data_IF_216445170378
#
_entry.id   IF_216445170378
#
_cell.length_a   1.000
_cell.length_b   1.000
_cell.length_c   1.000
_cell.angle_alpha   90.00
_cell.angle_beta   90.00
_cell.angle_gamma   90.00
#
_symmetry.space_group_name_H-M   'P 1'
#
loop_
_entity.id
_entity.type
_entity.pdbx_description
1 polymer ?
#
# COMPACT_ATOMS: atom_id res chain seq x y z
N UNK A 1 -17.00 -13.10 -0.43
CA UNK A 1 -15.98 -12.42 0.61
C UNK A 1 -17.28 -11.29 1.15
N UNK A 2 -17.59 -11.25 1.82
CA UNK A 2 -18.56 -10.02 2.87
C UNK A 2 -17.84 -8.82 2.96
N UNK A 3 -18.27 -7.74 2.11
CA UNK A 3 -17.71 -6.52 1.94
C UNK A 3 -17.71 -5.52 3.29
N UNK A 4 -18.50 -5.90 4.28
CA UNK A 4 -18.49 -5.47 5.85
C UNK A 4 -17.02 -5.64 6.53
N UNK A 5 -16.20 -7.10 6.10
CA UNK A 5 -15.25 -7.59 6.34
C UNK A 5 -13.88 -6.47 5.34
N UNK A 6 -14.38 -6.27 4.13
CA UNK A 6 -12.78 -5.58 3.77
C UNK A 6 -12.94 -3.99 4.55
N UNK A 7 -14.25 -3.39 4.40
CA UNK A 7 -14.05 -2.64 4.67
C UNK A 7 -14.13 -1.77 6.33
N UNK A 8 -14.05 -3.16 7.32
CA UNK A 8 -12.77 -3.35 8.57
C UNK A 8 -11.50 -3.38 8.12
N UNK A 9 -10.94 -4.53 7.16
CA UNK A 9 -9.84 -4.23 6.80
C UNK A 9 -9.20 -3.01 6.32
N UNK A 10 -9.82 -2.24 5.37
CA UNK A 10 -9.36 -1.48 4.80
C UNK A 10 -9.27 -0.26 5.66
N UNK A 11 -9.99 -0.04 6.86
CA UNK A 11 -9.92 0.96 7.82
C UNK A 11 -8.94 0.79 9.16
N UNK A 12 -8.80 -0.64 9.23
CA UNK A 12 -7.36 -0.89 10.30
C UNK A 12 -6.06 -0.64 8.83
N UNK A 13 -5.82 -0.87 7.78
CA UNK A 13 -4.77 -0.26 7.21
C UNK A 13 -4.69 0.73 7.12
N UNK A 14 -5.59 1.72 7.28
CA UNK A 14 -6.09 3.30 7.26
C UNK A 14 -4.72 4.11 8.40
N UNK A 15 -5.47 3.11 9.40
CA UNK A 15 -4.47 3.37 10.74
C UNK A 15 -3.20 3.15 10.38
N UNK A 16 -2.68 2.12 9.88
CA UNK A 16 -1.46 1.75 9.79
C UNK A 16 -0.98 2.40 8.72
N UNK A 17 -1.35 2.97 7.77
CA UNK A 17 -1.22 4.02 6.82
C UNK A 17 -0.56 5.36 7.49
N UNK A 18 -1.59 5.72 8.38
CA UNK A 18 -1.19 7.21 9.18
C UNK A 18 -0.19 7.22 10.20
N UNK A 19 -0.13 6.27 10.55
CA UNK A 19 0.94 5.61 11.77
C UNK A 19 2.18 5.67 11.30
N UNK A 20 2.14 4.84 10.10
CA UNK A 20 3.77 4.98 9.86
C UNK A 20 3.72 6.24 8.88
N UNK A 21 2.98 6.78 8.00
CA UNK A 21 3.18 7.96 7.24
C UNK A 21 3.98 9.17 8.39
N UNK A 22 3.12 9.34 9.39
CA UNK A 22 4.23 10.42 10.35
C UNK A 22 5.17 10.03 11.18
N UNK A 23 5.40 8.85 11.28
CA UNK A 23 6.55 7.98 11.27
C UNK A 23 7.84 8.71 10.10
N UNK A 24 7.09 8.71 9.44
CA UNK A 24 8.36 8.61 8.25
C UNK A 24 8.55 10.44 7.76
N UNK A 25 7.12 10.76 8.18
CA UNK A 25 7.40 12.28 8.39
C UNK A 25 8.25 12.82 9.54
N UNK A 26 8.20 12.06 10.63
CA UNK A 26 9.00 12.78 11.58
C UNK A 26 9.96 12.48 11.62
N UNK A 27 10.75 11.13 10.82
CA UNK A 27 12.15 10.87 10.74
C UNK A 27 12.63 11.96 9.13
N UNK A 28 11.94 12.17 8.45
CA UNK A 28 12.61 12.88 7.47
C UNK A 28 12.81 14.53 7.86
N UNK A 29 11.71 15.31 9.11
CA UNK A 29 12.34 15.98 9.29
C UNK A 29 13.07 16.18 10.48
N UNK A 30 13.46 14.98 10.97
CA UNK A 30 14.64 14.62 11.99
C UNK A 30 15.67 14.59 11.16
N UNK A 31 15.91 13.97 10.40
CA UNK A 31 17.21 14.18 9.19
C UNK A 31 17.73 15.40 8.18
N UNK A 32 16.66 15.89 8.16
CA UNK A 32 17.03 17.47 7.66
C UNK A 32 17.35 18.61 8.50
N UNK A 33 16.46 18.57 9.87
CA UNK A 33 16.58 19.38 11.07
C UNK A 33 17.36 18.76 12.32
N UNK A 34 17.69 17.96 12.10
CA UNK A 34 18.62 17.70 13.41
C UNK A 34 20.15 17.21 12.82
N UNK A 35 19.87 16.29 12.14
CA UNK A 35 20.82 15.83 10.80
C UNK A 35 21.65 16.13 9.59
N UNK A 36 20.93 17.81 9.55
CA UNK A 36 21.69 18.50 8.73
C UNK A 36 21.56 18.18 7.04
N UNK A 37 20.85 16.58 6.76
CA UNK A 37 20.56 16.19 5.37
C UNK A 37 19.97 17.01 4.50
N UNK A 38 21.09 17.29 3.17
CA UNK A 38 19.90 17.81 2.00
C UNK A 38 19.28 17.81 1.84
N UNK A 39 17.89 17.94 1.35
CA UNK A 39 16.47 18.09 1.72
C UNK A 39 16.58 16.91 0.15
N UNK A 40 17.12 17.31 -0.51
CA UNK A 40 17.78 16.90 -2.05
C UNK A 40 17.80 14.93 -1.87
N UNK A 41 18.63 14.57 -0.31
CA UNK A 41 19.31 13.46 -0.47
C UNK A 41 18.51 12.82 0.36
N UNK A 42 17.38 13.63 0.87
CA UNK A 42 16.64 12.94 1.64
C UNK A 42 14.63 12.39 0.74
N UNK A 43 14.99 13.41 -0.19
CA UNK A 43 13.67 12.90 -1.15
C UNK A 43 14.23 12.08 -1.96
N UNK A 44 15.69 11.92 -2.73
CA UNK A 44 15.99 11.04 -3.41
C UNK A 44 15.83 10.07 -2.85
N UNK A 45 16.50 9.54 -1.91
CA UNK A 45 16.45 8.01 -0.90
C UNK A 45 14.81 7.81 -0.50
N UNK A 46 13.42 8.61 -0.89
CA UNK A 46 12.48 8.33 -0.70
C UNK A 46 11.79 8.10 -1.34
N UNK A 47 12.06 8.45 -2.70
CA UNK A 47 11.45 8.10 -4.11
C UNK A 47 12.44 6.70 -4.77
N UNK A 48 13.04 5.98 -3.92
CA UNK A 48 13.80 5.10 -4.21
C UNK A 48 12.24 4.25 -5.79
N UNK A 49 11.59 4.05 -5.43
CA UNK A 49 10.60 3.20 -6.62
C UNK A 49 10.75 4.08 -7.74
N UNK A 50 10.49 5.16 -7.86
CA UNK A 50 10.68 6.12 -8.97
C UNK A 50 11.76 6.40 -9.72
N UNK A 51 12.73 5.72 -9.25
CA UNK A 51 14.23 5.56 -9.91
C UNK A 51 13.87 4.15 -10.63
N UNK A 52 13.82 3.01 -9.64
CA UNK A 52 13.60 1.71 -10.28
C UNK A 52 12.80 1.58 -11.47
N UNK A 53 12.00 2.40 -11.42
CA UNK A 53 10.52 2.55 -12.76
C UNK A 53 10.68 3.35 -13.61
N UNK A 54 11.30 4.64 -13.26
CA UNK A 54 11.47 5.60 -13.95
C UNK A 54 11.93 5.88 -14.86
N UNK A 55 12.84 4.61 -15.83
CA UNK A 55 13.16 4.54 -17.36
C UNK A 55 11.98 3.57 -17.65
N UNK A 56 11.67 2.78 -17.75
CA UNK A 56 10.27 2.23 -18.06
C UNK A 56 9.01 3.30 -17.91
N UNK A 57 8.73 4.14 -17.33
CA UNK A 57 7.59 5.15 -17.62
C UNK A 57 8.09 6.13 -18.36
N UNK A 58 9.15 6.34 -18.59
CA UNK A 58 10.07 7.08 -19.74
C UNK A 58 10.11 6.32 -21.10
N UNK A 59 9.82 5.18 -20.91
CA UNK A 59 10.31 4.43 -22.52
C UNK A 59 8.07 4.53 -22.54
N UNK A 60 7.54 3.93 -21.95
CA UNK A 60 5.69 4.07 -22.23
C UNK A 60 5.89 5.37 -22.54
N UNK A 61 5.89 6.44 -21.93
CA UNK A 61 5.78 7.65 -22.32
C UNK A 61 6.43 8.16 -24.10
N UNK A 62 7.38 7.46 -24.73
CA UNK A 62 7.49 7.31 -25.84
C UNK A 62 6.59 6.72 -26.89
N UNK A 63 5.79 5.80 -26.36
CA UNK A 63 4.89 4.64 -27.02
C UNK A 63 3.63 5.35 -26.99
N UNK A 64 3.17 5.59 -25.66
CA UNK A 64 1.66 6.39 -25.22
C UNK A 64 1.85 7.70 -25.08
N UNK A 65 1.68 8.48 -26.11
CA UNK A 65 1.26 9.94 -25.67
C UNK A 65 0.54 10.25 -24.71
N UNK A 66 -0.48 9.76 -24.60
CA UNK A 66 -1.39 10.04 -22.83
C UNK A 66 -0.61 9.74 -21.92
N UNK A 67 -0.20 10.29 -21.15
CA UNK A 67 0.38 10.27 -19.85
C UNK A 67 -0.38 10.13 -19.29
N UNK A 68 -1.53 9.92 -18.86
CA UNK A 68 -2.55 9.35 -18.18
C UNK A 68 -2.72 7.78 -17.93
N UNK A 69 -2.60 7.51 -19.05
CA UNK A 69 -2.70 6.02 -19.16
C UNK A 69 -1.38 5.26 -18.80
N UNK A 70 -0.36 5.85 -18.77
CA UNK A 70 1.34 5.22 -18.24
C UNK A 70 0.94 5.46 -16.59
N UNK A 71 0.77 6.20 -16.22
CA UNK A 71 0.13 6.55 -14.46
C UNK A 71 -0.76 5.08 -14.46
N UNK A 72 -1.73 5.34 -15.07
CA UNK A 72 -2.73 4.29 -14.63
C UNK A 72 -1.74 2.70 -15.10
N UNK A 73 -1.26 2.54 -15.52
CA UNK A 73 -0.19 1.14 -16.12
C UNK A 73 0.42 0.93 -14.93
N UNK A 74 0.86 1.91 -14.29
CA UNK A 74 2.22 1.74 -13.34
C UNK A 74 1.27 1.41 -12.28
N UNK A 75 0.42 2.59 -11.93
CA UNK A 75 -0.36 2.10 -10.50
C UNK A 75 -1.33 0.92 -10.05
N UNK A 76 -1.62 0.26 -11.34
CA UNK A 76 -2.47 -0.98 -11.57
C UNK A 76 -1.16 -2.25 -11.68
N UNK A 77 -0.10 -2.00 -11.59
CA UNK A 77 1.11 -2.87 -11.66
C UNK A 77 1.31 -2.85 -9.82
N UNK A 78 1.27 -1.89 -9.09
CA UNK A 78 0.94 -1.95 -7.57
C UNK A 78 0.20 -2.29 -6.75
N UNK A 79 -1.51 -2.30 -7.47
CA UNK A 79 -2.42 -2.85 -6.60
C UNK A 79 -2.56 -4.18 -7.33
N UNK A 80 -2.07 -4.23 -8.17
CA UNK A 80 -1.94 -5.96 -8.83
C UNK A 80 -1.19 -6.53 -7.72
N UNK A 81 0.43 -6.26 -7.74
CA UNK A 81 0.77 -6.83 -6.10
C UNK A 81 0.21 -6.68 -4.81
N UNK A 82 -0.73 -5.85 -4.81
CA UNK A 82 -1.75 -5.70 -3.03
C UNK A 82 -2.80 -7.10 -3.52
N UNK A 83 -3.12 -7.26 -4.64
CA UNK A 83 -4.65 -8.17 -5.04
C UNK A 83 -4.50 -9.43 -5.02
N UNK A 84 -3.23 -9.83 -6.22
CA UNK A 84 -2.62 -11.12 -6.30
C UNK A 84 -2.89 -12.02 -5.17
N UNK A 85 -2.36 -11.75 -3.84
CA UNK A 85 -1.94 -13.09 -2.89
C UNK A 85 -3.15 -13.09 -2.47
N UNK A 86 -4.64 -12.82 -3.12
CA UNK A 86 -5.75 -13.57 -3.07
C UNK A 86 -6.45 -14.65 -4.54
N UNK A 87 -6.26 -13.71 -5.39
CA UNK A 87 -5.69 -14.88 -6.38
C UNK A 87 -4.84 -16.16 -6.07
N UNK A 88 -3.85 -15.98 -6.24
CA UNK A 88 -2.57 -16.51 -5.94
C UNK A 88 -2.99 -17.68 -4.56
N UNK A 89 -3.57 -17.55 -3.39
CA UNK A 89 -4.41 -18.17 -2.40
C UNK A 89 -5.66 -19.08 -3.28
N UNK A 90 -6.23 -18.84 -3.72
CA UNK A 90 -7.48 -19.47 -4.38
C UNK A 90 -6.92 -20.37 -5.74
N UNK A 91 -5.66 -20.06 -6.28
CA UNK A 91 -5.23 -20.80 -7.39
C UNK A 91 -4.83 -21.98 -6.74
N UNK A 92 -5.46 -23.42 -8.08
CA UNK A 92 -5.26 -24.47 -8.18
C UNK A 92 -3.46 -25.00 -8.18
N UNK A 93 -2.93 -24.02 -8.66
CA UNK A 93 -1.36 -24.07 -9.40
C UNK A 93 -0.30 -23.90 -7.71
N UNK A 94 -1.03 -22.98 -7.04
CA UNK A 94 -0.32 -22.78 -5.27
C UNK A 94 -1.01 -23.41 -4.39
N UNK A 95 -1.57 -24.89 -4.20
CA UNK A 95 -2.39 -25.15 -3.41
C UNK A 95 -1.12 -25.44 -2.47
N UNK A 96 -0.54 -26.40 -3.13
CA UNK A 96 0.54 -27.36 -2.42
C UNK A 96 1.37 -26.47 -1.26
N UNK A 97 1.54 -25.25 -1.89
CA UNK A 97 2.52 -23.61 -1.83
C UNK A 97 1.62 -23.32 0.04
N UNK A 98 0.61 -22.98 -0.54
CA UNK A 98 0.01 -21.80 0.49
C UNK A 98 -1.08 -23.10 1.86
N UNK A 99 -1.35 -23.81 1.33
CA UNK A 99 -2.25 -24.72 2.10
C UNK A 99 -1.87 -26.05 2.89
N UNK A 100 -0.55 -26.90 2.28
CA UNK A 100 0.11 -27.15 3.19
C UNK A 100 0.52 -27.38 4.64
N UNK A 101 0.91 -26.06 4.76
CA UNK A 101 1.19 -24.94 6.58
C UNK A 101 2.89 -25.60 6.54
N UNK A 102 3.36 -24.47 7.19
CA UNK A 102 4.92 -24.37 7.44
C UNK A 102 4.96 -25.40 8.70
N UNK A 103 6.46 -25.50 8.48
CA UNK A 103 6.93 -26.53 9.50
C UNK A 103 7.35 -25.32 10.87
N UNK A 104 7.03 -25.62 11.97
CA UNK A 104 7.13 -24.82 13.34
C UNK A 104 8.45 -25.48 14.18
N UNK A 105 9.81 -24.73 14.66
CA UNK A 105 10.75 -25.40 15.21
C UNK A 105 10.13 -25.69 16.78
N UNK A 106 10.66 -26.85 17.36
CA UNK A 106 10.85 -27.14 18.61
C UNK A 106 10.34 -25.45 19.50
N UNK A 107 9.68 -25.29 20.72
CA UNK A 107 9.82 -23.97 21.07
C UNK A 107 11.35 -24.21 22.15
N UNK A 108 11.77 -25.10 22.68
CA UNK A 108 12.97 -25.16 23.39
C UNK A 108 14.52 -24.52 22.70
N UNK A 109 14.03 -24.73 21.15
CA UNK A 109 15.51 -23.93 20.25
C UNK A 109 15.24 -22.31 19.99
N UNK A 110 16.03 -21.47 20.49
CA UNK A 110 15.91 -20.43 19.71
C UNK A 110 15.25 -19.77 18.19
N UNK A 111 15.10 -20.74 17.27
CA UNK A 111 14.24 -20.87 16.71
C UNK A 111 12.99 -20.99 16.45
N UNK A 112 12.65 -21.53 17.27
CA UNK A 112 11.57 -22.01 18.11
C UNK A 112 10.86 -21.04 18.65
N UNK A 113 11.62 -20.12 19.41
CA UNK A 113 11.30 -18.38 20.16
C UNK A 113 10.91 -17.51 18.92
N UNK A 114 11.75 -17.41 18.16
CA UNK A 114 11.60 -16.80 16.67
C UNK A 114 10.22 -16.99 16.14
N UNK A 115 9.70 -18.27 15.78
CA UNK A 115 8.72 -18.75 15.01
C UNK A 115 7.77 -18.14 16.05
N UNK A 116 7.87 -18.21 17.24
CA UNK A 116 6.69 -17.60 18.49
C UNK A 116 6.58 -16.20 18.76
N UNK A 117 7.59 -15.70 17.70
CA UNK A 117 7.29 -13.85 17.95
C UNK A 117 6.59 -13.78 16.77
N UNK A 118 7.01 -14.42 15.58
CA UNK A 118 6.18 -14.41 14.21
C UNK A 118 5.00 -14.52 13.77
N UNK A 119 4.51 -15.70 14.63
CA UNK A 119 3.38 -16.01 15.11
C UNK A 119 2.79 -14.94 15.70
N UNK A 120 2.90 -14.70 17.02
CA UNK A 120 2.38 -13.46 17.64
C UNK A 120 2.09 -12.42 16.95
N UNK A 121 2.95 -12.13 16.13
CA UNK A 121 2.77 -10.86 15.17
C UNK A 121 2.15 -10.94 13.93
N UNK A 122 1.64 -12.67 13.53
CA UNK A 122 0.48 -12.66 12.56
C UNK A 122 -1.06 -12.33 13.58
N UNK A 123 -0.83 -11.87 14.47
CA UNK A 123 -2.34 -12.16 15.18
C UNK A 123 -3.05 -13.62 15.72
N UNK A 124 -1.90 -14.98 15.92
CA UNK A 124 -2.16 -16.39 15.58
C UNK A 124 -1.51 -16.65 17.32
N UNK A 125 -2.02 -17.50 17.68
CA UNK A 125 -1.99 -17.62 19.09
C UNK A 125 -0.78 -19.26 19.13
N UNK A 126 -0.46 -19.47 18.89
CA UNK A 126 1.11 -20.51 19.00
C UNK A 126 1.10 -21.53 19.61
N UNK A 127 -0.12 -21.83 20.81
CA UNK A 127 -0.16 -23.37 21.02
C UNK A 127 -1.36 -24.08 20.40
N UNK A 128 -2.33 -23.55 19.53
CA UNK A 128 -3.43 -23.62 18.92
C UNK A 128 -3.26 -23.56 17.38
N UNK A 129 -2.60 -23.11 16.86
CA UNK A 129 -2.55 -22.35 15.72
C UNK A 129 -1.80 -23.53 14.57
N UNK A 130 -2.59 -23.72 13.70
CA UNK A 130 -2.95 -24.22 12.49
C UNK A 130 -1.94 -24.12 11.55
N UNK A 131 -1.04 -24.89 10.82
CA UNK A 131 0.02 -24.64 10.24
C UNK A 131 -0.08 -23.88 8.98
N UNK A 132 -1.20 -24.30 8.72
CA UNK A 132 -1.44 -23.95 6.99
C UNK A 132 -1.85 -22.49 7.20
N UNK A 133 -2.86 -21.64 8.86
CA UNK A 133 -2.71 -20.53 9.03
C UNK A 133 -1.49 -20.02 9.12
N UNK A 134 -0.31 -20.34 9.20
CA UNK A 134 0.98 -19.34 9.39
C UNK A 134 1.49 -19.31 7.70
N UNK A 135 1.10 -20.33 6.91
CA UNK A 135 1.75 -20.04 5.84
C UNK A 135 0.90 -18.96 5.12
N UNK A 136 -0.26 -18.95 5.42
CA UNK A 136 -2.19 -17.88 4.59
C UNK A 136 -0.86 -16.68 5.18
N UNK A 137 -0.93 -16.69 6.37
CA UNK A 137 -0.71 -15.43 7.07
C UNK A 137 0.30 -14.51 6.62
N UNK A 138 1.54 -14.95 6.48
CA UNK A 138 2.24 -14.45 5.89
C UNK A 138 2.24 -14.16 4.59
N UNK A 139 1.77 -14.50 3.27
CA UNK A 139 1.39 -14.03 1.71
C UNK A 139 0.14 -12.95 2.25
N UNK A 140 -0.91 -13.32 3.07
CA UNK A 140 -2.55 -12.72 2.47
C UNK A 140 -2.49 -11.58 3.93
N UNK A 141 -1.51 -11.58 5.07
CA UNK A 141 -1.13 -10.66 5.92
C UNK A 141 -0.34 -10.02 6.16
N UNK A 142 0.74 -10.48 6.63
CA UNK A 142 2.69 -9.40 6.92
C UNK A 142 2.49 -8.82 5.26
N UNK A 143 3.16 -9.48 4.56
CA UNK A 143 3.66 -8.79 3.21
C UNK A 143 2.47 -7.61 2.93
N UNK A 144 1.51 -7.39 3.04
CA UNK A 144 -0.19 -6.56 3.01
C UNK A 144 0.46 -4.94 3.76
N UNK A 145 0.31 -5.84 4.87
CA UNK A 145 0.43 -4.75 6.30
C UNK A 145 2.02 -4.06 6.28
N UNK A 146 3.04 -4.92 5.50
CA UNK A 146 4.81 -4.44 5.67
C UNK A 146 4.49 -3.38 4.46
N UNK A 147 3.93 -3.94 3.40
CA UNK A 147 3.93 -3.05 1.98
C UNK A 147 3.07 -1.91 2.02
N UNK A 148 2.55 -1.88 3.00
CA UNK A 148 1.50 -0.95 3.34
C UNK A 148 2.19 0.20 4.26
N UNK A 149 3.15 -0.44 4.90
CA UNK A 149 3.57 0.38 5.84
C UNK A 149 5.04 1.22 5.44
N UNK A 150 5.71 0.08 4.70
CA UNK A 150 6.80 0.96 4.28
C UNK A 150 6.54 2.28 2.93
N UNK A 151 5.62 1.79 2.56
CA UNK A 151 5.17 2.66 1.36
C UNK A 151 4.29 3.96 1.67
N UNK A 152 3.74 3.80 2.98
CA UNK A 152 3.44 5.30 4.22
C UNK A 152 4.30 5.67 4.66
N UNK A 153 5.29 5.14 5.10
CA UNK A 153 6.54 5.49 5.55
C UNK A 153 7.44 6.53 4.76
N UNK A 154 7.92 5.74 3.89
CA UNK A 154 8.89 6.80 2.19
C UNK A 154 7.73 7.86 1.77
N UNK A 155 5.92 7.64 1.99
CA UNK A 155 5.62 8.75 1.16
C UNK A 155 5.61 10.08 2.67
N UNK A 156 6.11 9.46 4.18
CA UNK A 156 5.99 10.51 4.89
C UNK A 156 7.59 11.45 4.75
N UNK A 157 8.42 10.13 4.61
CA UNK A 157 9.59 11.24 4.10
C UNK A 157 9.48 12.08 3.39
N UNK A 158 9.04 11.50 2.27
CA UNK A 158 8.74 12.11 1.10
C UNK A 158 7.95 13.80 1.22
N UNK A 159 7.19 13.43 1.72
CA UNK A 159 6.19 15.31 2.19
C UNK A 159 7.45 16.41 3.26
N UNK A 160 8.18 15.51 3.89
CA UNK A 160 8.89 16.00 4.94
C UNK A 160 9.84 16.49 4.11
N UNK A 161 10.79 16.52 2.97
CA UNK A 161 11.50 16.78 2.09
C UNK A 161 10.68 17.76 1.26
N UNK A 162 9.53 16.91 0.75
CA UNK A 162 8.90 18.28 -0.21
C UNK A 162 8.61 19.50 0.43
N UNK A 163 8.38 19.45 1.66
CA UNK A 163 7.79 20.30 2.10
C UNK A 163 9.37 21.55 2.29
N UNK A 164 10.12 21.29 3.06
CA UNK A 164 11.43 21.97 2.46
C UNK A 164 11.96 22.37 1.55
N UNK A 165 11.61 21.96 0.24
CA UNK A 165 12.11 22.22 -1.10
C UNK A 165 11.19 22.95 -1.57
N UNK A 166 10.16 23.10 -1.40
CA UNK A 166 8.77 24.07 -1.78
C UNK A 166 8.16 24.94 -0.79
N UNK A 167 8.86 24.97 0.46
CA UNK A 167 9.21 26.11 1.37
C UNK A 167 7.42 26.66 1.69
N UNK A 168 6.39 25.71 1.30
CA UNK A 168 5.43 25.93 1.58
C UNK A 168 4.39 24.35 1.81
N UNK A 169 3.97 23.71 3.04
CA UNK A 169 3.44 22.98 2.78
C UNK A 169 1.81 22.60 2.32
N UNK A 170 1.00 23.82 2.62
CA UNK A 170 0.34 24.01 1.51
C UNK A 170 0.37 23.05 0.47
N UNK A 171 1.11 24.34 -0.87
CA UNK A 171 1.46 23.15 -2.02
C UNK A 171 1.70 21.94 -2.25
N UNK A 172 2.44 21.37 -0.75
CA UNK A 172 2.60 19.65 -1.09
C UNK A 172 1.30 19.35 -1.01
N UNK A 173 0.14 19.73 -0.18
CA UNK A 173 -1.21 19.44 0.10
C UNK A 173 -1.93 19.37 -1.08
N UNK A 174 -1.41 20.54 -1.48
CA UNK A 174 -2.58 20.43 -3.03
C UNK A 174 -2.03 19.82 -3.92
N UNK A 175 -0.87 19.15 -4.75
CA UNK A 175 -0.10 18.19 -4.93
C UNK A 175 -0.69 16.94 -4.97
N UNK A 176 -1.04 17.06 -3.07
CA UNK A 176 -1.00 15.60 -3.00
C UNK A 176 -2.55 15.03 -2.82
N UNK A 177 -3.50 15.87 -2.95
CA UNK A 177 -5.07 16.05 -2.57
C UNK A 177 -5.65 15.04 -3.68
N UNK A 178 -5.55 15.30 -4.85
CA UNK A 178 -5.93 14.69 -5.84
C UNK A 178 -5.60 12.50 -5.62
N UNK A 179 -4.68 12.45 -5.32
CA UNK A 179 -3.61 11.04 -4.86
C UNK A 179 -4.40 10.45 -3.62
N UNK A 180 -4.67 11.76 -2.47
CA UNK A 180 -5.44 11.31 -1.01
C UNK A 180 -6.61 11.37 -1.16
N UNK A 181 -7.49 11.44 -2.24
CA UNK A 181 -8.76 11.17 -2.17
C UNK A 181 -9.42 9.79 -2.98
N UNK A 182 -8.55 9.96 -4.23
CA UNK A 182 -8.99 8.87 -5.02
C UNK A 182 -8.07 7.32 -4.74
N UNK A 183 -6.82 7.57 -5.11
CA UNK A 183 -5.87 6.73 -5.44
C UNK A 183 -5.43 5.42 -3.84
N UNK A 184 -5.29 6.39 -2.88
CA UNK A 184 -4.75 5.55 -1.37
C UNK A 184 -6.44 5.19 -1.06
N UNK A 185 -7.22 5.85 -1.20
CA UNK A 185 -8.50 4.37 -1.14
C UNK A 185 -8.38 3.48 -1.82
N UNK A 186 -8.27 3.54 -3.16
CA UNK A 186 -8.09 2.22 -3.95
C UNK A 186 -7.17 1.46 -3.61
N UNK A 187 -5.92 2.13 -3.42
CA UNK A 187 -4.78 0.95 -3.03
C UNK A 187 -4.93 0.49 -1.13
N UNK A 188 -5.82 1.13 -0.77
CA UNK A 188 -6.11 0.11 0.81
C UNK A 188 -7.54 -0.61 0.81
N UNK A 189 -8.50 -0.01 -0.06
CA UNK A 189 -8.63 -1.48 -0.74
C UNK A 189 -8.49 -2.56 -1.62
N UNK A 190 -7.39 -2.48 -2.16
CA UNK A 190 -6.61 -3.17 -2.79
C UNK A 190 -5.79 -4.36 -1.66
N UNK A 191 -5.08 -3.62 -0.59
CA UNK A 191 -4.07 -4.15 0.68
C UNK A 191 -5.96 -5.15 1.49
N UNK A 192 -6.71 -4.57 1.53
CA UNK A 192 -7.78 -5.02 2.29
C UNK A 192 -8.29 -6.55 2.02
N UNK A 193 -8.31 -6.47 0.80
CA UNK A 193 -8.88 -7.99 -0.03
C UNK A 193 -7.92 -9.27 0.51
N UNK A 194 -6.53 -8.91 0.74
CA UNK A 194 -5.96 -9.84 1.19
C UNK A 194 -6.26 -10.41 2.91
N UNK A 195 -6.09 -9.55 3.56
CA UNK A 195 -6.24 -9.13 4.85
C UNK A 195 -7.46 -10.22 5.32
N UNK A 196 -8.97 -9.34 4.24
CA UNK A 196 -10.28 -10.19 4.46
C UNK A 196 -10.04 -11.20 3.99
N UNK A 197 -9.46 -11.94 3.53
CA UNK A 197 -9.15 -13.16 3.17
C UNK A 197 -9.00 -13.91 4.00
N UNK A 198 -7.55 -13.72 4.53
CA UNK A 198 -6.76 -14.12 5.68
C UNK A 198 -7.69 -13.99 6.96
N UNK A 199 -8.22 -13.08 7.40
CA UNK A 199 -9.71 -13.32 8.62
C UNK A 199 -11.01 -14.22 8.28
N UNK A 200 -11.00 -14.15 7.32
CA UNK A 200 -12.20 -15.52 6.67
C UNK A 200 -11.57 -16.60 7.31
N UNK A 201 -10.45 -17.23 6.80
CA UNK A 201 -10.14 -18.41 6.83
C UNK A 201 -9.64 -18.61 7.98
N UNK A 202 -9.08 -17.69 8.99
CA UNK A 202 -8.87 -17.77 10.35
C UNK A 202 -9.97 -18.29 11.19
N UNK A 203 -11.14 -17.65 11.00
CA UNK A 203 -12.43 -17.43 11.44
C UNK A 203 -13.10 -19.05 10.83
N UNK A 204 -12.54 -19.64 9.92
CA UNK A 204 -13.23 -20.84 9.41
C UNK A 204 -12.52 -22.00 10.19
N UNK A 205 -10.95 -21.64 10.39
CA UNK A 205 -10.43 -22.62 11.07
C UNK A 205 -10.68 -22.85 12.66
N UNK A 206 -10.78 -21.46 13.30
CA UNK A 206 -10.82 -21.52 14.51
C UNK A 206 -11.90 -22.15 14.94
N UNK A 207 -13.38 -22.19 14.44
CA UNK A 207 -14.53 -22.99 13.81
C UNK A 207 -14.45 -24.58 14.02
N UNK A 208 -13.45 -24.51 12.71
CA UNK A 208 -13.55 -26.48 12.06
C UNK A 208 -12.00 -26.27 11.93
N UNK A 209 -11.68 -26.96 12.81
CA UNK A 209 -9.53 -27.35 12.83
C UNK A 209 -9.69 -28.05 10.89
N UNK A 210 -10.32 -28.77 10.80
CA UNK A 210 -11.28 -29.61 9.02
C UNK A 210 -11.44 -28.64 8.02
N UNK A 211 -11.59 -27.90 8.30
CA UNK A 211 -12.04 -26.63 6.97
C UNK A 211 -11.35 -26.62 6.37
N UNK A 212 -11.46 -26.85 4.62
CA UNK A 212 -11.05 -26.64 3.76
C UNK A 212 -10.42 -25.27 3.32
N UNK A 213 -9.53 -25.12 3.93
CA UNK A 213 -8.86 -23.84 3.56
C UNK A 213 -9.06 -23.15 2.37
N UNK A 214 -8.45 -24.05 1.11
CA UNK A 214 -8.38 -24.40 -0.15
C UNK A 214 -9.37 -23.49 -1.11
N UNK A 215 -10.57 -24.45 -0.97
CA UNK A 215 -12.04 -23.95 -1.24
C UNK A 215 -12.73 -22.93 -0.52
N UNK A 216 -12.14 -22.45 0.18
CA UNK A 216 -12.70 -21.20 1.07
C UNK A 216 -11.83 -20.23 0.23
N UNK A 217 -10.54 -20.15 0.32
CA UNK A 217 -9.98 -19.32 -0.22
C UNK A 217 -10.40 -18.77 -2.03
N UNK A 218 -10.40 -20.51 -2.63
CA UNK A 218 -10.94 -19.92 -4.02
C UNK A 218 -12.45 -19.41 -3.96
N UNK A 219 -13.45 -19.66 -3.33
CA UNK A 219 -14.73 -18.96 -3.45
C UNK A 219 -14.76 -18.00 -2.97
N UNK A 220 -13.83 -17.71 -1.89
CA UNK A 220 -13.21 -16.10 -1.32
C UNK A 220 -13.02 -15.24 -2.83
N UNK A 221 -11.77 -15.56 -3.32
CA UNK A 221 -10.92 -14.78 -4.40
C UNK A 221 -12.15 -14.92 -5.87
N UNK A 222 -12.92 -15.69 -6.04
CA UNK A 222 -13.81 -15.45 -7.49
C UNK A 222 -15.19 -15.19 -6.84
N UNK A 223 -15.08 -14.64 -5.79
CA UNK A 223 -16.86 -13.96 -5.24
C UNK A 223 -17.34 -13.01 -5.97
N UNK A 224 -18.05 -12.56 -6.04
CA UNK A 224 -18.69 -11.51 -6.79
C UNK A 224 -18.08 -10.06 -5.91
N UNK A 225 -18.04 -10.08 -4.92
CA UNK A 225 -17.54 -9.32 -4.27
C UNK A 225 -16.00 -8.70 -4.39
N UNK A 226 -15.35 -9.60 -4.42
CA UNK A 226 -13.75 -9.72 -4.17
C UNK A 226 -13.57 -9.24 -5.91
N UNK A 227 -14.25 -10.09 -7.00
CA UNK A 227 -14.43 -9.21 -8.39
C UNK A 227 -14.54 -8.21 -8.73
N UNK A 228 -15.58 -7.33 -7.83
CA UNK A 228 -15.94 -5.99 -8.15
C UNK A 228 -15.27 -5.14 -7.16
N UNK A 229 -15.32 -5.95 -6.20
CA UNK A 229 -13.89 -4.62 -6.03
C UNK A 229 -12.67 -4.12 -6.43
N UNK A 230 -11.64 -5.63 -7.27
CA UNK A 230 -10.89 -5.73 -7.88
C UNK A 230 -11.49 -4.61 -9.31
N UNK A 231 -12.61 -4.71 -9.80
CA UNK A 231 -12.35 -4.14 -10.76
C UNK A 231 -12.58 -2.43 -10.21
N UNK A 232 -13.64 -2.10 -9.11
CA UNK A 232 -13.35 -1.28 -8.89
C UNK A 232 -12.57 -0.25 -8.24
N UNK A 233 -10.86 -0.72 -8.22
CA UNK A 233 -10.03 -0.21 -7.48
C UNK A 233 -9.08 0.07 -9.00
N UNK A 234 -9.31 -0.82 -9.83
CA UNK A 234 -8.71 -0.23 -11.37
C UNK A 234 -9.42 0.66 -12.13
N UNK A 235 -10.92 1.05 -12.00
CA UNK A 235 -11.33 2.13 -12.74
C UNK A 235 -11.21 3.09 -11.76
N UNK A 236 -11.17 2.64 -10.58
CA UNK A 236 -10.14 4.25 -9.11
C UNK A 236 -9.21 4.69 -9.87
N UNK A 237 -8.14 3.99 -10.17
CA UNK A 237 -6.82 4.14 -10.53
C UNK A 237 -6.57 4.92 -12.36
N UNK A 238 -7.56 4.39 -13.01
CA UNK A 238 -8.06 4.89 -14.67
C UNK A 238 -8.22 6.36 -14.33
N UNK A 239 -9.32 6.58 -13.65
CA UNK A 239 -10.05 8.11 -13.28
C UNK A 239 -8.76 8.51 -12.55
N UNK A 240 -7.83 8.64 -11.53
CA UNK A 240 -6.87 9.14 -10.68
C UNK A 240 -5.84 9.40 -11.54
N UNK A 241 -5.26 8.75 -12.67
CA UNK A 241 -4.24 8.77 -13.43
C UNK A 241 -4.78 9.64 -14.27
N UNK A 242 -6.03 9.78 -15.29
CA UNK A 242 -6.37 11.28 -15.90
C UNK A 242 -6.17 12.30 -14.92
N UNK A 243 -6.94 12.03 -13.80
CA UNK A 243 -6.73 13.36 -13.19
C UNK A 243 -5.08 13.70 -12.74
N UNK A 244 -4.17 13.06 -12.42
CA UNK A 244 -3.19 13.26 -12.72
C UNK A 244 -2.45 14.07 -13.83
N UNK A 245 -2.72 13.83 -14.81
CA UNK A 245 -2.07 13.97 -15.91
C UNK A 245 -3.12 15.07 -16.25
N UNK A 246 -3.98 15.29 -16.72
CA UNK A 246 -5.23 16.72 -16.86
C UNK A 246 -5.19 17.76 -16.08
N UNK A 247 -5.32 17.48 -14.63
CA UNK A 247 -5.92 18.36 -13.37
C UNK A 247 -4.77 18.74 -12.81
N UNK A 248 -3.85 17.71 -12.10
CA UNK A 248 -2.54 18.06 -11.28
C UNK A 248 -1.84 19.57 -11.79
N UNK A 249 -1.25 19.39 -13.17
CA UNK A 249 -0.27 20.02 -13.71
C UNK A 249 -1.40 21.57 -13.76
N UNK A 250 -2.74 21.59 -13.70
CA UNK A 250 -3.50 23.13 -13.14
C UNK A 250 -3.35 23.80 -12.41
N UNK A 251 -3.37 22.87 -11.15
CA UNK A 251 -3.37 23.16 -10.17
C UNK A 251 -2.09 23.81 -9.90
N UNK A 252 -0.63 23.41 -9.87
CA UNK A 252 0.76 23.38 -9.84
C UNK A 252 0.50 24.74 -10.36
N UNK A 253 -0.08 25.14 -11.70
CA UNK A 253 0.28 26.47 -12.29
C UNK A 253 -0.51 27.69 -11.72
N UNK A 254 -1.54 26.91 -10.69
CA UNK A 254 -2.68 28.20 -10.57
C UNK A 254 -1.62 29.00 -8.86
N UNK A 255 -1.25 27.84 -8.30
CA UNK A 255 -1.02 27.93 -7.09
C UNK A 255 0.62 28.91 -7.17
N UNK A 256 1.32 28.32 -8.26
CA UNK A 256 2.59 29.14 -9.08
C UNK A 256 2.74 30.48 -9.07
N UNK A 257 1.20 30.75 -9.99
CA UNK A 257 0.95 32.23 -10.31
C UNK A 257 0.89 33.41 -9.29
N UNK A 258 -0.35 32.57 -7.66
CA UNK A 258 -0.64 33.42 -6.67
C UNK A 258 0.41 33.81 -5.78
N UNK A 259 1.61 32.67 -6.18
CA UNK A 259 3.04 33.18 -5.45
C UNK A 259 3.77 34.33 -6.14
N UNK A 260 3.83 34.41 -7.68
CA UNK A 260 4.56 35.24 -8.47
C UNK A 260 3.56 37.19 -7.91
N UNK A 261 2.25 36.57 -7.99
CA UNK A 261 1.09 38.13 -7.61
C UNK A 261 1.73 38.41 -6.56
N UNK A 262 1.60 37.69 -5.45
CA UNK A 262 1.96 38.10 -3.76
C UNK A 262 3.08 38.58 -3.45
N UNK A 263 4.02 38.17 -4.26
CA UNK A 263 5.83 38.52 -4.29
C UNK A 263 5.75 39.66 -4.80
N UNK A 264 5.19 40.38 -5.77
CA UNK A 264 5.41 41.59 -6.81
C UNK A 264 4.15 42.96 -6.14
N UNK A 265 3.52 42.68 -5.05
CA UNK A 265 2.76 42.92 -4.30
C UNK A 265 3.79 43.78 -3.25
N UNK A 266 4.11 42.30 -2.53
CA UNK A 266 5.24 43.21 -1.21
C UNK A 266 6.24 43.96 -1.62
N UNK A 267 7.16 43.52 -3.37
CA UNK A 267 7.73 44.91 -3.68
C UNK A 267 7.81 46.22 -3.73
N UNK A 268 6.23 46.42 -4.08
CA UNK A 268 5.55 47.38 -4.75
C UNK A 268 5.01 48.58 -3.07
N UNK A 269 5.17 47.57 -1.84
CA UNK A 269 4.94 48.29 -0.62
C UNK A 269 6.41 48.76 0.22
#
# INVERSE_FOLDING_TARGET
MDLRIVLKCAANLTKIFFVCLAAGYLLGYAAIAYWEAPPEKVFNASVINSKITGPADKMAGKIVKDKGWVIFLHNSVLAFIFIAPVFLAGSRRFKNVFHSGLSVRPEGTPGGKFDRLLIKAMGLIAATTDKRLISLSFLLNIVNRLTTGILAFALGVTCASAEKLLSKFVILMAYLLPHGIIEMPAFLVAGALPLSLFAVLKSAVEKDIAADTFLIARNSAFSRTTVSLTAAVFIALAVAGQIEDKITPLAGKYFSAQKKSAVETSIKK
#
